data_IF_608240817600
#
_entry.id   IF_608240817600
#
_cell.length_a   1.000
_cell.length_b   1.000
_cell.length_c   1.000
_cell.angle_alpha   90.00
_cell.angle_beta   90.00
_cell.angle_gamma   90.00
#
_symmetry.space_group_name_H-M   'P 1'
#
loop_
_entity.id
_entity.type
_entity.pdbx_description
1 polymer ?
#
# COMPACT_ATOMS: atom_id res chain seq x y z
N UNK A 1 12.52 -13.33 -7.72
CA UNK A 1 11.79 -12.52 -6.90
C UNK A 1 11.20 -12.05 -8.19
N UNK A 2 9.19 -11.58 -7.52
CA UNK A 2 8.44 -10.59 -8.38
C UNK A 2 7.85 -9.64 -7.55
N UNK A 3 8.00 -8.41 -7.94
CA UNK A 3 7.63 -7.39 -7.39
C UNK A 3 6.26 -6.93 -7.90
N UNK A 4 5.12 -6.55 -6.90
CA UNK A 4 3.58 -6.37 -7.48
C UNK A 4 3.18 -5.20 -6.63
N UNK A 5 3.21 -4.16 -7.03
CA UNK A 5 2.26 -2.65 -7.29
C UNK A 5 0.89 -2.28 -6.43
N UNK A 6 0.49 -2.64 -5.35
CA UNK A 6 -0.96 -2.96 -5.37
C UNK A 6 -1.94 -1.38 -4.58
N UNK A 7 -1.97 -0.45 -5.64
CA UNK A 7 -2.94 0.85 -5.11
C UNK A 7 -4.62 0.78 -5.05
N UNK A 8 -4.89 2.16 -4.88
CA UNK A 8 -6.30 2.01 -4.58
C UNK A 8 -6.76 3.12 -3.66
N UNK A 9 -7.66 3.94 -3.70
CA UNK A 9 -8.21 4.92 -2.81
C UNK A 9 -8.45 4.53 -1.14
N UNK A 10 -8.61 5.19 0.13
CA UNK A 10 -8.82 4.70 1.43
C UNK A 10 -10.15 3.90 1.33
N UNK A 11 -10.12 2.89 1.68
CA UNK A 11 -11.73 1.99 1.61
C UNK A 11 -12.22 1.73 0.85
N UNK A 12 -11.07 1.32 -0.61
CA UNK A 12 -11.06 0.24 -1.70
C UNK A 12 -11.49 -1.02 -1.70
N UNK A 13 -10.68 -1.32 -0.32
CA UNK A 13 -10.29 -2.68 -0.09
C UNK A 13 -9.07 -3.55 -0.68
N UNK A 14 -8.21 -2.39 -0.46
CA UNK A 14 -6.25 -3.16 -1.00
C UNK A 14 -6.30 -4.24 -0.09
N UNK A 15 -6.22 -3.92 1.19
CA UNK A 15 -5.36 -5.14 2.15
C UNK A 15 -6.39 -6.44 1.99
N UNK A 16 -7.92 -6.69 1.76
CA UNK A 16 -9.11 -7.75 1.53
C UNK A 16 -8.16 -7.92 0.05
N UNK A 17 -7.42 -7.63 -0.68
CA UNK A 17 -7.43 -7.52 -2.35
C UNK A 17 -5.47 -8.61 -1.77
N UNK A 18 -5.34 -7.88 -0.67
CA UNK A 18 -3.30 -8.44 -0.86
C UNK A 18 -3.45 -9.53 0.20
N UNK A 19 -4.61 -9.92 0.79
CA UNK A 19 -4.84 -11.00 1.80
C UNK A 19 -4.99 -12.14 0.95
N UNK A 20 -6.27 -11.80 0.46
CA UNK A 20 -7.30 -12.85 -0.87
C UNK A 20 -5.70 -13.48 -1.94
N UNK A 21 -4.59 -12.60 -2.38
CA UNK A 21 -3.82 -13.55 -3.49
C UNK A 21 -2.56 -14.16 -2.19
N UNK A 22 -2.48 -13.35 -1.24
CA UNK A 22 -1.21 -13.80 -0.24
C UNK A 22 -1.71 -15.22 -0.39
N UNK A 23 -2.90 -15.50 0.72
CA UNK A 23 -3.72 -17.09 1.33
C UNK A 23 -3.41 -17.67 -0.15
N UNK A 24 -3.66 -17.55 -1.38
CA UNK A 24 -3.84 -18.59 -2.03
C UNK A 24 -2.22 -18.80 -2.69
N UNK A 25 -1.35 -17.59 -3.26
CA UNK A 25 0.11 -18.06 -3.06
C UNK A 25 0.88 -18.94 -2.19
N UNK A 26 1.29 -20.03 -2.62
CA UNK A 26 2.25 -21.17 -2.29
C UNK A 26 3.50 -20.60 -1.95
N UNK A 27 3.92 -20.09 -2.88
CA UNK A 27 5.56 -19.34 -2.04
C UNK A 27 5.65 -18.27 -1.39
N UNK A 28 6.78 -17.79 -0.90
CA UNK A 28 7.27 -17.07 0.28
C UNK A 28 6.90 -15.86 -0.37
N UNK A 29 6.34 -15.11 0.87
CA UNK A 29 5.27 -13.94 0.20
C UNK A 29 5.58 -12.86 0.71
N UNK A 30 5.94 -11.74 0.87
CA UNK A 30 6.06 -10.35 1.43
C UNK A 30 5.45 -9.42 1.53
N UNK A 31 4.98 -8.81 2.57
CA UNK A 31 4.22 -7.66 2.45
C UNK A 31 4.64 -6.24 3.01
N UNK A 32 5.14 -5.66 1.63
CA UNK A 32 5.42 -4.30 2.68
C UNK A 32 4.38 -3.17 2.29
N UNK A 33 3.78 -2.11 2.91
CA UNK A 33 2.87 -1.23 3.45
C UNK A 33 3.99 0.21 3.36
N UNK A 34 2.91 0.53 2.67
CA UNK A 34 3.48 1.72 2.11
C UNK A 34 3.58 2.55 3.59
N UNK A 35 2.48 2.66 4.47
CA UNK A 35 2.63 3.49 5.72
C UNK A 35 3.47 3.02 6.54
N UNK A 36 4.26 2.39 6.51
CA UNK A 36 5.21 2.06 7.62
C UNK A 36 6.63 2.68 6.98
N UNK A 37 6.28 4.22 5.76
CA UNK A 37 6.93 4.79 5.08
C UNK A 37 6.79 6.05 5.10
N UNK A 38 5.55 6.67 6.14
CA UNK A 38 5.45 8.17 6.69
C UNK A 38 7.08 8.58 6.96
N UNK A 39 6.86 9.69 6.53
CA UNK A 39 8.26 10.32 7.23
C UNK A 39 8.14 10.86 8.38
N UNK A 40 8.98 10.82 9.31
CA UNK A 40 9.47 11.00 10.67
C UNK A 40 9.03 12.31 11.33
N UNK A 41 8.05 12.29 12.01
CA UNK A 41 7.52 13.76 12.40
C UNK A 41 7.48 13.99 13.97
N UNK A 42 8.29 13.03 14.61
CA UNK A 42 8.64 12.91 15.83
C UNK A 42 9.75 14.12 16.78
N UNK A 43 9.37 15.29 15.78
CA UNK A 43 10.57 16.12 16.42
C UNK A 43 9.63 17.69 16.28
N UNK A 44 8.18 17.07 15.97
CA UNK A 44 7.29 18.54 16.30
C UNK A 44 6.34 17.85 17.47
N UNK A 45 5.35 18.78 17.81
CA UNK A 45 4.35 18.47 19.18
C UNK A 45 3.40 17.28 18.10
N UNK A 46 2.35 16.24 19.19
CA UNK A 46 1.73 15.61 18.88
C UNK A 46 0.84 16.43 18.18
N UNK A 47 0.27 17.76 18.60
CA UNK A 47 -1.04 18.59 18.10
C UNK A 47 -0.92 18.78 16.63
N UNK A 48 0.41 19.14 16.00
CA UNK A 48 0.61 19.52 15.21
C UNK A 48 1.25 17.97 13.77
N UNK A 49 1.87 16.97 14.59
CA UNK A 49 1.30 15.92 13.72
C UNK A 49 0.37 15.44 13.25
N UNK A 50 -1.29 15.32 14.04
CA UNK A 50 -2.06 15.23 13.66
C UNK A 50 -2.75 15.60 12.85
N UNK A 51 -2.56 17.10 12.66
CA UNK A 51 -2.48 18.04 11.28
C UNK A 51 -1.92 17.35 9.77
N UNK A 52 -0.44 17.15 10.16
CA UNK A 52 -0.26 16.38 9.04
C UNK A 52 -0.99 15.26 7.51
N UNK A 53 -1.09 15.88 6.57
CA UNK A 53 -1.74 15.30 5.29
C UNK A 53 -0.83 14.20 4.82
N UNK A 54 -1.42 13.02 5.35
CA UNK A 54 -0.83 11.78 5.28
C UNK A 54 -1.18 11.02 4.23
N UNK A 55 -2.20 11.81 3.37
CA UNK A 55 -2.36 11.32 2.49
C UNK A 55 -1.75 12.25 0.75
N UNK A 56 -0.85 13.01 0.97
CA UNK A 56 -0.23 13.82 0.38
C UNK A 56 0.86 12.88 0.03
N UNK A 57 1.61 12.56 -1.42
CA UNK A 57 2.99 12.83 -1.90
C UNK A 57 4.23 12.33 -1.39
N UNK A 58 4.11 13.84 -0.13
CA UNK A 58 5.27 14.22 0.25
C UNK A 58 5.24 13.82 1.80
N UNK A 59 4.28 12.96 2.15
CA UNK A 59 4.44 12.18 3.60
C UNK A 59 4.82 11.34 3.75
N UNK A 60 5.46 10.69 2.01
CA UNK A 60 6.00 9.35 2.36
C UNK A 60 7.19 9.74 1.95
N UNK A 61 8.22 8.53 2.85
CA UNK A 61 9.87 8.53 2.35
C UNK A 61 9.87 7.43 1.10
N UNK A 62 9.40 7.84 -0.07
CA UNK A 62 9.90 7.12 -0.99
C UNK A 62 11.26 7.20 -1.19
N UNK A 63 12.32 7.71 -0.73
CA UNK A 63 13.60 7.68 -0.87
C UNK A 63 13.95 6.14 -0.47
N UNK A 64 13.39 5.87 0.88
CA UNK A 64 13.85 4.83 1.86
C UNK A 64 13.02 3.74 1.25
N UNK A 65 12.05 3.78 0.91
CA UNK A 65 11.06 2.65 0.43
C UNK A 65 11.98 2.23 -1.27
N UNK A 66 12.23 2.95 -2.19
CA UNK A 66 12.76 2.59 -3.45
C UNK A 66 14.31 2.10 -2.92
N UNK A 67 15.60 2.35 -2.34
CA UNK A 67 16.38 2.10 -1.40
C UNK A 67 16.33 0.52 -0.78
N UNK A 68 15.34 0.60 0.01
CA UNK A 68 14.92 -0.93 0.72
C UNK A 68 14.37 -1.95 -0.11
N UNK A 69 13.36 -1.57 -0.77
CA UNK A 69 12.86 -2.39 -2.08
C UNK A 69 13.89 -3.06 -3.18
N UNK A 70 15.07 -1.97 -3.59
CA UNK A 70 16.03 -2.50 -4.39
C UNK A 70 17.32 -3.46 -3.64
N UNK A 71 17.47 -3.05 -2.30
CA UNK A 71 18.17 -4.36 -1.23
C UNK A 71 17.21 -5.43 -0.86
N UNK A 72 16.16 -5.31 -0.64
CA UNK A 72 15.44 -7.38 -0.92
C UNK A 72 15.58 -8.16 -2.49
N UNK A 73 15.56 -7.12 -3.50
CA UNK A 73 16.01 -7.33 -5.16
C UNK A 73 17.46 -7.78 -4.86
N UNK A 74 18.28 -7.50 -4.30
CA UNK A 74 19.76 -7.69 -4.39
C UNK A 74 19.75 -9.43 -3.19
N UNK A 75 18.68 -9.50 -2.78
CA UNK A 75 19.15 -10.64 -1.75
C UNK A 75 19.26 -10.23 -0.31
N UNK A 76 19.69 -8.85 -0.02
CA UNK A 76 19.65 -8.37 1.42
C UNK A 76 18.06 -8.13 2.09
N UNK A 77 18.47 -8.65 3.20
CA UNK A 77 17.66 -8.20 4.16
C UNK A 77 17.64 -6.58 4.29
N UNK A 78 16.20 -6.37 4.74
CA UNK A 78 15.73 -4.60 4.88
C UNK A 78 15.49 -4.71 6.62
N UNK A 79 15.46 -3.05 7.43
CA UNK A 79 15.05 -3.10 8.37
C UNK A 79 13.94 -2.41 8.66
N UNK A 80 12.79 -2.71 7.76
CA UNK A 80 11.71 -1.46 7.44
C UNK A 80 11.06 -0.65 8.94
N UNK A 81 10.87 0.33 8.81
CA UNK A 81 9.94 1.00 9.94
C UNK A 81 9.03 0.78 10.07
N UNK A 82 8.93 0.78 11.48
CA UNK A 82 7.54 1.04 12.58
C UNK A 82 6.76 2.63 12.24
N UNK A 83 5.99 2.17 11.99
CA UNK A 83 5.09 3.55 11.91
C UNK A 83 3.71 3.78 13.16
N UNK A 84 3.38 4.48 14.26
CA UNK A 84 2.47 4.20 14.96
C UNK A 84 1.60 5.40 14.61
N UNK A 85 0.25 5.16 14.27
CA UNK A 85 -1.04 5.97 14.31
C UNK A 85 -1.27 6.98 15.34
N UNK A 86 -1.28 6.09 16.79
CA UNK A 86 -1.10 6.93 18.35
C UNK A 86 -0.35 7.76 17.94
N UNK A 87 0.73 7.74 17.62
CA UNK A 87 1.91 8.86 17.87
C UNK A 87 2.05 9.73 16.27
N UNK A 88 1.54 9.23 15.48
CA UNK A 88 1.73 9.68 14.12
C UNK A 88 3.23 10.12 13.56
N UNK A 89 4.02 9.26 14.27
CA UNK A 89 5.75 9.53 13.98
C UNK A 89 6.07 7.76 13.78
N UNK A 90 7.34 7.76 13.17
CA UNK A 90 8.17 6.64 13.05
C UNK A 90 8.82 5.94 14.24
N UNK A 91 8.51 4.80 14.73
CA UNK A 91 9.41 4.16 15.85
C UNK A 91 10.35 4.65 15.69
N UNK A 92 11.55 5.34 17.35
CA UNK A 92 12.65 5.54 16.76
C UNK A 92 13.70 4.34 17.43
N UNK A 93 12.92 3.10 17.74
CA UNK A 93 13.96 1.78 18.34
C UNK A 93 13.63 0.39 18.27
N UNK A 94 12.30 0.98 17.06
CA UNK A 94 11.31 -0.98 16.40
C UNK A 94 11.77 -0.62 15.41
N UNK A 95 12.13 -1.59 14.62
CA UNK A 95 11.84 -1.84 12.82
C UNK A 95 11.45 -3.28 12.63
N UNK A 96 11.09 -3.74 11.73
CA UNK A 96 10.89 -5.00 11.13
C UNK A 96 12.20 -5.92 10.24
N UNK A 97 12.71 -6.68 10.51
CA UNK A 97 13.33 -7.48 9.58
C UNK A 97 12.86 -8.13 8.74
N UNK A 98 12.60 -7.46 7.59
CA UNK A 98 12.15 -8.68 6.37
C UNK A 98 13.21 -9.05 5.26
N UNK A 99 12.77 -10.45 5.47
CA UNK A 99 13.99 -11.45 4.61
C UNK A 99 13.39 -10.88 2.96
N UNK A 100 14.37 -11.48 2.38
CA UNK A 100 13.88 -11.17 0.53
C UNK A 100 13.02 -12.65 0.36
N UNK A 101 12.06 -12.52 -0.29
CA UNK A 101 10.64 -13.50 -0.86
C UNK A 101 10.80 -13.81 -2.27
N UNK A 102 10.19 -14.54 -2.54
CA UNK A 102 10.09 -15.24 -3.80
C UNK A 102 8.92 -13.83 -4.47
N UNK A 103 7.95 -13.51 -3.58
CA UNK A 103 6.89 -12.40 -4.17
C UNK A 103 7.34 -11.25 -3.01
N UNK A 104 7.17 -9.72 -3.52
CA UNK A 104 7.14 -8.86 -2.54
C UNK A 104 5.83 -8.33 -3.14
N UNK A 105 5.24 -7.58 -2.51
CA UNK A 105 3.68 -7.32 -2.79
C UNK A 105 4.00 -5.48 -2.09
N UNK A 106 4.11 -4.44 -2.32
CA UNK A 106 4.03 -2.84 -1.89
C UNK A 106 2.72 -2.44 -1.81
N UNK A 107 2.16 -2.69 -1.20
CA UNK A 107 0.73 -1.97 -0.84
C UNK A 107 0.26 -0.63 -0.36
N UNK A 108 -0.75 0.13 -1.11
CA UNK A 108 -0.81 1.65 -0.37
C UNK A 108 -1.48 2.46 -1.60
N UNK A 109 -1.86 3.98 -0.54
CA UNK A 109 -2.39 4.75 -1.50
C UNK A 109 -2.20 5.26 -2.59
N UNK A 110 -0.61 5.79 -1.89
CA UNK A 110 0.39 5.96 -3.27
C UNK A 110 1.37 5.73 -3.99
N UNK A 111 1.53 4.61 -3.65
CA UNK A 111 2.41 3.59 -4.48
C UNK A 111 2.73 4.06 -5.68
N UNK A 112 1.55 4.12 -6.54
CA UNK A 112 1.96 4.58 -7.79
C UNK A 112 2.28 6.11 -8.37
N UNK A 113 2.47 7.21 -7.09
CA UNK A 113 2.63 8.72 -7.24
C UNK A 113 4.23 8.38 -7.73
N UNK A 114 4.78 7.65 -7.44
CA UNK A 114 6.38 7.90 -7.15
C UNK A 114 6.83 7.24 -8.36
N UNK A 115 7.56 7.36 -9.53
CA UNK A 115 7.83 7.22 -10.96
C UNK A 115 8.95 6.09 -10.57
N UNK A 116 10.11 6.20 -8.95
CA UNK A 116 10.97 4.88 -9.17
C UNK A 116 10.69 4.25 -8.61
N UNK A 117 9.46 4.16 -7.83
CA UNK A 117 8.87 2.95 -7.24
C UNK A 117 8.69 2.35 -8.41
N UNK A 118 7.28 2.75 -9.29
CA UNK A 118 6.81 2.31 -10.58
C UNK A 118 7.62 1.69 -11.43
N UNK A 119 9.05 1.90 -11.62
CA UNK A 119 9.57 1.44 -12.78
C UNK A 119 10.55 -0.12 -11.79
N UNK A 120 10.49 -0.05 -10.48
CA UNK A 120 10.62 -1.58 -9.75
C UNK A 120 9.40 -2.86 -9.84
N UNK A 121 8.41 -1.94 -10.13
CA UNK A 121 7.57 -3.35 -10.14
C UNK A 121 7.26 -4.24 -11.50
N UNK A 122 6.87 -5.17 -11.35
CA UNK A 122 6.65 -6.40 -12.49
C UNK A 122 5.23 -6.34 -12.97
N UNK A 123 4.45 -5.84 -11.92
CA UNK A 123 3.02 -6.29 -11.72
C UNK A 123 2.29 -4.71 -11.12
N UNK A 124 1.38 -3.74 -11.55
CA UNK A 124 0.81 -2.87 -10.95
C UNK A 124 -0.46 -2.86 -11.05
N UNK A 125 -1.34 -3.21 -10.14
CA UNK A 125 -2.82 -3.16 -9.59
C UNK A 125 -3.40 -2.51 -8.92
N UNK A 126 -4.52 -1.61 -9.51
CA UNK A 126 -5.53 -0.72 -8.88
C UNK A 126 -6.87 -1.45 -8.73
N UNK A 127 -7.06 -1.12 -7.67
CA UNK A 127 -7.88 -1.59 -6.75
C UNK A 127 -9.17 -0.35 -6.61
N UNK A 128 -10.16 -0.15 -6.91
CA UNK A 128 -11.00 0.57 -7.09
C UNK A 128 -12.50 0.41 -6.64
N UNK A 129 -12.96 1.18 -6.73
CA UNK A 129 -14.38 1.15 -5.46
C UNK A 129 -15.24 2.52 -5.76
N UNK A 130 -16.48 2.80 -5.67
CA UNK A 130 -17.37 3.54 -6.10
C UNK A 130 -17.22 4.42 -4.62
N UNK A 131 -16.97 5.69 -4.90
CA UNK A 131 -16.66 6.83 -3.93
C UNK A 131 -17.07 6.79 -2.36
N UNK A 132 -18.69 6.42 -2.90
CA UNK A 132 -19.56 6.11 -1.79
C UNK A 132 -19.25 4.91 -0.93
N UNK A 133 -19.32 3.68 -1.40
CA UNK A 133 -18.60 2.81 -0.73
C UNK A 133 -17.11 3.24 -0.07
N UNK A 134 -16.69 3.60 -0.48
CA UNK A 134 -15.39 3.77 0.24
C UNK A 134 -15.22 4.92 1.06
N UNK A 135 -16.06 6.05 1.42
CA UNK A 135 -16.36 6.53 2.42
C UNK A 135 -17.25 5.88 3.24
N UNK A 136 -17.79 4.76 3.29
CA UNK A 136 -18.85 4.23 3.67
C UNK A 136 -18.01 3.63 4.85
N UNK A 137 -16.97 2.76 4.34
CA UNK A 137 -16.37 1.66 4.82
C UNK A 137 -15.07 2.96 5.36
N UNK A 138 -14.47 4.01 4.91
CA UNK A 138 -13.75 5.19 6.05
C UNK A 138 -14.43 5.49 6.82
N UNK A 139 -15.54 5.92 7.32
CA UNK A 139 -16.17 6.22 8.37
C UNK A 139 -16.56 4.89 8.96
N UNK A 140 -17.16 3.90 8.96
CA UNK A 140 -17.24 2.67 9.79
C UNK A 140 -16.13 1.96 10.28
N UNK A 141 -14.49 2.29 10.12
CA UNK A 141 -13.48 2.13 10.36
C UNK A 141 -12.86 3.01 11.24
N UNK A 142 -12.97 4.42 10.93
CA UNK A 142 -12.60 5.08 11.56
C UNK A 142 -13.42 5.72 12.59
N UNK A 143 -14.93 5.64 12.78
CA UNK A 143 -15.37 5.45 13.76
C UNK A 143 -15.27 4.28 14.96
N UNK A 144 -15.61 3.00 14.52
CA UNK A 144 -15.92 1.52 15.20
C UNK A 144 -14.25 1.80 15.60
N UNK A 145 -13.16 1.51 14.77
CA UNK A 145 -11.93 0.91 14.83
C UNK A 145 -11.26 2.11 15.82
N UNK A 146 -11.27 2.62 15.56
CA UNK A 146 -10.03 4.09 15.61
C UNK A 146 -11.22 5.24 16.59
N UNK A 147 -12.48 5.51 16.66
CA UNK A 147 -13.26 6.06 18.04
C UNK A 147 -13.25 7.02 17.58
N UNK A 148 -12.87 7.90 16.53
CA UNK A 148 -13.19 8.99 15.95
C UNK A 148 -14.42 9.68 15.46
N UNK A 149 -15.26 10.67 16.22
CA UNK A 149 -16.62 10.75 16.19
C UNK A 149 -16.52 11.57 14.34
N UNK A 150 -18.08 11.18 13.94
CA UNK A 150 -18.79 11.18 12.54
C UNK A 150 -17.74 12.73 12.17
N UNK A 151 -18.11 13.94 13.07
CA UNK A 151 -17.79 15.28 12.59
C UNK A 151 -16.39 15.00 11.79
N UNK A 152 -15.60 14.71 13.11
CA UNK A 152 -13.94 14.54 12.50
C UNK A 152 -13.64 13.54 11.39
N UNK A 153 -14.46 12.93 11.22
CA UNK A 153 -14.36 11.59 9.76
C UNK A 153 -14.89 12.73 8.79
N UNK A 154 -16.15 13.26 8.72
CA UNK A 154 -16.50 13.85 7.65
C UNK A 154 -15.33 14.72 7.33
N UNK A 155 -15.27 15.94 8.22
CA UNK A 155 -13.83 16.56 7.78
C UNK A 155 -12.80 16.63 7.69
N UNK A 156 -12.47 15.48 7.82
CA UNK A 156 -11.04 14.90 7.39
C UNK A 156 -11.19 14.50 5.98
N UNK A 157 -12.43 13.59 5.71
CA UNK A 157 -12.57 12.92 4.34
C UNK A 157 -13.04 14.69 3.54
N UNK A 158 -13.64 15.37 3.87
CA UNK A 158 -13.84 16.80 2.88
C UNK A 158 -12.39 17.09 2.80
N UNK A 159 -11.63 17.69 3.63
CA UNK A 159 -10.43 18.16 3.68
C UNK A 159 -9.08 17.64 3.40
N UNK A 160 -9.67 16.32 3.17
CA UNK A 160 -8.14 15.77 2.90
C UNK A 160 -8.35 14.43 1.80
N UNK A 161 -9.08 13.97 2.18
CA UNK A 161 -8.81 12.16 1.53
C UNK A 161 -9.48 13.00 0.52
N UNK A 162 -10.50 13.36 -0.15
CA UNK A 162 -11.42 13.47 -1.45
C UNK A 162 -10.06 14.35 -2.23
N UNK A 163 -10.01 15.28 -1.87
CA UNK A 163 -8.80 15.67 -2.32
C UNK A 163 -7.54 15.61 -2.96
N UNK A 164 -7.13 14.44 -2.03
CA UNK A 164 -6.15 13.85 -2.16
C UNK A 164 -5.91 12.67 -3.11
N UNK A 165 -7.17 12.17 -2.99
CA UNK A 165 -7.60 10.91 -3.95
C UNK A 165 -7.82 11.60 -5.32
N UNK A 166 -8.48 12.66 -5.76
CA UNK A 166 -8.19 13.30 -7.15
C UNK A 166 -7.65 13.71 -7.38
N UNK A 167 -6.34 14.39 -6.84
CA UNK A 167 -4.96 14.41 -7.07
C UNK A 167 -3.87 14.33 -7.45
N UNK A 168 -3.97 13.00 -7.00
CA UNK A 168 -2.79 11.88 -7.14
C UNK A 168 -3.51 10.61 -6.76
N UNK A 169 -4.47 10.10 -6.46
CA UNK A 169 -4.49 8.66 -6.23
C UNK A 169 -5.11 8.00 -7.51
N UNK A 170 -6.36 8.89 -7.91
CA UNK A 170 -7.05 8.38 -8.76
C UNK A 170 -6.56 8.65 -10.09
N UNK A 171 -5.64 9.72 -10.66
CA UNK A 171 -5.04 10.00 -11.69
C UNK A 171 -3.85 8.53 -12.03
N UNK A 172 -3.25 8.44 -10.48
CA UNK A 172 -2.31 7.42 -10.97
C UNK A 172 -3.10 5.61 -11.54
N UNK A 173 -3.94 5.71 -11.69
CA UNK A 173 -4.68 4.37 -12.12
C UNK A 173 -4.08 3.91 -13.75
N UNK A 174 -3.71 5.30 -14.24
CA UNK A 174 -3.29 5.00 -15.63
C UNK A 174 -2.48 4.61 -15.87
N UNK A 175 -1.29 4.14 -14.21
CA UNK A 175 -0.14 3.40 -14.62
C UNK A 175 -0.24 2.10 -13.96
N UNK A 176 -1.89 1.17 -13.80
CA UNK A 176 -1.76 0.11 -13.52
C UNK A 176 -1.91 -0.46 -14.81
N UNK A 177 -1.25 -1.88 -14.34
CA UNK A 177 -1.94 -2.96 -15.65
C UNK A 177 -3.32 -3.44 -15.56
N UNK A 178 -3.43 -3.72 -14.53
CA UNK A 178 -4.52 -4.55 -13.79
C UNK A 178 -5.65 -3.31 -13.35
N UNK A 179 -6.71 -3.50 -13.35
CA UNK A 179 -8.08 -2.60 -12.27
C UNK A 179 -9.06 -3.85 -12.57
N UNK A 180 -8.94 -3.58 -10.86
CA UNK A 180 -9.81 -4.77 -9.75
C UNK A 180 -10.96 -3.86 -9.68
N UNK A 181 -12.50 -3.71 -10.24
CA UNK A 181 -13.62 -3.39 -9.75
C UNK A 181 -13.87 -3.77 -8.19
N UNK A 182 -14.91 -3.10 -7.72
CA UNK A 182 -15.73 -3.79 -6.38
C UNK A 182 -14.71 -4.09 -5.15
N UNK A 183 -13.63 -3.57 -5.24
CA UNK A 183 -12.15 -4.23 -4.50
C UNK A 183 -12.10 -5.69 -4.08
N UNK A 184 -11.97 -5.74 -2.77
CA UNK A 184 -11.95 -7.65 -2.33
C UNK A 184 -13.23 -8.01 -2.74
N UNK A 185 -14.28 -7.65 -2.56
CA UNK A 185 -15.60 -8.75 -3.92
C UNK A 185 -15.23 -9.11 -4.42
N UNK A 186 -14.52 -8.77 -5.37
CA UNK A 186 -14.50 -9.18 -6.85
C UNK A 186 -13.36 -10.47 -7.03
N UNK A 187 -14.11 -11.92 -5.97
CA UNK A 187 -13.04 -12.96 -6.42
C UNK A 187 -12.87 -13.76 -7.39
N UNK A 188 -13.57 -13.48 -8.54
CA UNK A 188 -13.61 -13.63 -10.32
C UNK A 188 -12.23 -12.83 -10.90
N UNK A 189 -11.95 -11.46 -10.11
CA UNK A 189 -10.49 -10.66 -10.81
C UNK A 189 -9.53 -11.30 -9.77
N UNK A 190 -9.70 -11.10 -8.31
CA UNK A 190 -8.54 -12.21 -7.93
C UNK A 190 -8.28 -13.31 -8.22
N UNK A 191 -8.99 -14.53 -8.49
CA UNK A 191 -8.38 -15.74 -9.40
C UNK A 191 -7.73 -15.74 -10.23
N UNK A 192 -8.33 -14.59 -11.08
CA UNK A 192 -7.30 -14.20 -12.55
C UNK A 192 -6.39 -14.00 -12.09
N UNK A 193 -5.76 -12.89 -10.79
CA UNK A 193 -4.75 -12.28 -11.08
C UNK A 193 -3.51 -13.32 -10.67
N UNK A 194 -4.70 -13.88 -9.62
CA UNK A 194 -3.52 -15.02 -8.47
C UNK A 194 -2.89 -16.21 -9.47
N UNK A 195 -3.87 -16.25 -10.54
CA UNK A 195 -2.96 -17.47 -11.73
C UNK A 195 -2.04 -17.07 -12.00
N UNK A 196 -2.34 -15.38 -12.75
CA UNK A 196 -1.14 -14.57 -13.15
C UNK A 196 -0.24 -14.31 -12.87
N UNK A 197 -0.14 -14.14 -11.32
CA UNK A 197 1.24 -14.08 -10.61
C UNK A 197 2.19 -15.77 -10.26
N UNK A 198 0.93 -16.71 -10.05
CA UNK A 198 1.85 -18.06 -10.27
C UNK A 198 2.54 -18.33 -11.34
N UNK A 199 1.60 -18.03 -12.71
CA UNK A 199 2.34 -18.15 -14.25
C UNK A 199 3.60 -17.57 -14.30
N UNK A 200 3.28 -16.17 -13.48
CA UNK A 200 5.28 -15.25 -14.04
C UNK A 200 5.81 -15.54 -13.27
N UNK A 201 5.61 -16.40 -11.95
CA UNK A 201 6.90 -16.90 -11.09
C UNK A 201 7.40 -18.05 -11.54
N UNK A 202 6.65 -19.05 -12.18
CA UNK A 202 6.98 -20.36 -12.99
C UNK A 202 7.94 -19.80 -13.85
N UNK A 203 7.51 -19.06 -14.75
CA UNK A 203 8.43 -18.89 -15.88
C UNK A 203 9.93 -17.69 -15.55
N UNK A 204 9.45 -16.95 -14.54
CA UNK A 204 11.05 -16.34 -13.95
C UNK A 204 12.18 -17.80 -13.51
N UNK A 205 11.12 -18.68 -13.05
CA UNK A 205 12.02 -19.82 -12.36
C UNK A 205 12.50 -20.54 -13.06
N UNK A 206 11.70 -21.06 -14.37
CA UNK A 206 12.33 -21.51 -15.67
C UNK A 206 13.45 -20.69 -15.98
N UNK A 207 13.44 -19.65 -16.23
CA UNK A 207 14.86 -18.66 -17.16
C UNK A 207 15.73 -18.33 -16.12
N UNK A 208 15.83 -18.94 -14.92
CA UNK A 208 17.41 -18.43 -13.99
C UNK A 208 17.90 -20.30 -13.81
N UNK A 209 16.88 -21.06 -14.28
CA UNK A 209 17.88 -22.48 -13.85
C UNK A 209 17.71 -23.16 -12.71
N UNK A 210 16.73 -22.48 -11.64
CA UNK A 210 16.43 -23.26 -10.89
C UNK A 210 14.99 -24.06 -10.83
#
# INVERSE_FOLDING_TARGET
MLVIGIAGGSGSGKTTVVNAITDKLKERVVVIPQDSYYKDSSYIPLEERQKINFDHPDAIDFKLLCKQLKELKEGKAIEQPVYSYITCSRSKTETITVEPADVIIIEGILVFTCKELRAQMDIKIFVDADDDDRLMRVMARDIIERGKTVETVIERYSKTVKPMYLQFIEPSKRYADIIIPQGGHNKVAIDVISATIEKSLQQKNANTGR
#
